data_IF_601082009487
#
_entry.id   IF_601082009487
#
_cell.length_a   1.000
_cell.length_b   1.000
_cell.length_c   1.000
_cell.angle_alpha   90.00
_cell.angle_beta   90.00
_cell.angle_gamma   90.00
#
_symmetry.space_group_name_H-M   'P 1'
#
loop_
_entity.id
_entity.type
_entity.pdbx_description
1 polymer ?
#
# COMPACT_ATOMS: atom_id res chain seq x y z
N UNK A 1 -12.84 17.57 -6.47
CA UNK A 1 -11.73 16.68 -5.80
C UNK A 1 -12.55 15.42 -5.75
N UNK A 2 -12.12 14.35 -6.00
CA UNK A 2 -11.99 13.28 -6.06
C UNK A 2 -11.77 12.57 -4.93
N UNK A 3 -13.03 11.97 -4.22
CA UNK A 3 -12.98 11.29 -3.05
C UNK A 3 -12.09 9.71 -2.98
N UNK A 4 -11.23 9.69 -1.92
CA UNK A 4 -11.03 8.31 -1.88
C UNK A 4 -12.14 7.75 -0.66
N UNK A 5 -12.67 6.64 -1.21
CA UNK A 5 -13.42 5.61 -0.23
C UNK A 5 -12.74 5.44 0.66
N UNK A 6 -13.93 4.90 1.88
CA UNK A 6 -13.10 4.65 3.48
C UNK A 6 -13.23 2.96 3.45
N UNK A 7 -12.58 2.60 2.39
CA UNK A 7 -11.65 1.03 2.21
C UNK A 7 -10.24 1.06 1.67
N UNK A 8 -9.08 0.02 1.79
CA UNK A 8 -8.26 -0.03 1.65
C UNK A 8 -8.07 0.86 -0.21
N UNK A 9 -6.97 1.18 -0.56
CA UNK A 9 -6.90 1.78 -1.99
C UNK A 9 -5.74 1.33 -2.00
N UNK A 10 -5.41 1.42 -3.66
CA UNK A 10 -4.08 0.82 -4.12
C UNK A 10 -3.91 1.98 -5.36
N UNK A 11 -3.65 3.46 -4.99
CA UNK A 11 -3.75 4.67 -5.82
C UNK A 11 -2.41 4.70 -6.85
N UNK A 12 -2.66 5.11 -8.03
CA UNK A 12 -1.74 5.38 -8.49
C UNK A 12 -1.02 7.16 -8.72
N UNK A 13 0.22 7.31 -8.30
CA UNK A 13 0.56 8.44 -8.08
C UNK A 13 1.36 8.87 -9.59
N UNK A 14 1.88 8.09 -10.36
CA UNK A 14 3.34 8.17 -11.66
C UNK A 14 2.03 7.67 -12.75
N UNK A 15 2.55 8.22 -13.65
CA UNK A 15 1.46 8.06 -14.80
C UNK A 15 2.50 8.01 -16.38
N UNK A 16 3.81 7.98 -15.64
CA UNK A 16 4.41 7.80 -17.16
C UNK A 16 4.56 6.30 -17.98
N UNK A 17 3.97 5.47 -17.09
CA UNK A 17 4.10 3.86 -17.93
C UNK A 17 2.42 3.51 -18.04
N UNK A 18 1.79 3.29 -18.50
CA UNK A 18 0.55 2.58 -18.41
C UNK A 18 0.59 1.10 -18.33
N UNK A 19 1.53 0.50 -19.13
CA UNK A 19 1.85 -0.78 -19.39
C UNK A 19 2.11 -1.27 -17.97
N UNK A 20 2.95 -1.11 -17.00
CA UNK A 20 3.45 -1.11 -16.01
C UNK A 20 2.61 -1.42 -14.87
N UNK A 21 1.56 -0.19 -15.21
CA UNK A 21 0.41 -0.04 -14.00
C UNK A 21 -0.56 -1.21 -14.41
N UNK A 22 -0.75 -1.50 -15.79
CA UNK A 22 -1.74 -2.77 -16.09
C UNK A 22 -0.82 -3.86 -15.30
N UNK A 23 0.45 -4.06 -15.96
CA UNK A 23 1.70 -4.82 -15.25
C UNK A 23 1.09 -5.22 -13.72
N UNK A 24 0.98 -4.38 -12.86
CA UNK A 24 1.21 -4.32 -11.39
C UNK A 24 -0.20 -4.55 -10.86
N UNK A 25 -1.43 -4.10 -11.49
CA UNK A 25 -2.86 -4.45 -11.33
C UNK A 25 -3.32 -6.06 -11.54
N UNK A 26 -1.97 -6.69 -12.28
CA UNK A 26 -2.40 -8.01 -12.47
C UNK A 26 -1.79 -9.00 -11.69
N UNK A 27 -0.97 -8.75 -11.41
CA UNK A 27 0.07 -8.94 -9.79
C UNK A 27 -0.26 -9.42 -8.61
N UNK A 28 -0.61 -7.84 -8.16
CA UNK A 28 -1.69 -7.77 -7.08
C UNK A 28 -3.22 -8.21 -7.09
N UNK A 29 -3.56 -8.42 -8.23
CA UNK A 29 -5.37 -9.45 -8.50
C UNK A 29 -4.59 -11.36 -8.91
N UNK A 30 -3.52 -11.64 -8.81
CA UNK A 30 -3.06 -12.97 -8.92
C UNK A 30 -3.01 -13.61 -7.23
N UNK A 31 -3.84 -14.54 -6.68
CA UNK A 31 -4.15 -15.06 -5.41
C UNK A 31 -2.31 -15.74 -5.19
N UNK A 32 -2.38 -15.65 -3.77
CA UNK A 32 -0.92 -16.68 -3.83
C UNK A 32 -1.33 -18.25 -3.53
N UNK A 33 -0.22 -18.68 -3.49
CA UNK A 33 0.15 -20.22 -3.60
C UNK A 33 -1.22 -21.01 -2.43
N UNK A 34 -1.80 -20.24 -1.40
CA UNK A 34 -2.88 -20.53 -0.60
C UNK A 34 -4.23 -19.87 -1.07
N UNK A 35 -3.92 -19.49 -2.06
CA UNK A 35 -5.50 -18.48 -2.48
C UNK A 35 -6.11 -17.35 -1.93
N UNK A 36 -5.10 -16.63 -1.32
CA UNK A 36 -5.19 -14.92 -0.81
C UNK A 36 -4.65 -14.16 -1.48
N UNK A 37 -5.84 -13.02 -1.09
CA UNK A 37 -5.75 -11.81 -2.13
C UNK A 37 -5.45 -10.52 -1.08
N UNK A 38 -5.14 -9.48 -1.68
CA UNK A 38 -5.92 -8.07 -0.84
C UNK A 38 -7.12 -7.83 -1.39
N UNK A 39 -7.47 -7.01 -0.21
CA UNK A 39 -8.98 -6.48 -0.47
C UNK A 39 -8.83 -4.81 -0.59
N UNK A 40 -8.63 -4.48 -1.59
CA UNK A 40 -8.50 -3.01 -2.18
C UNK A 40 -8.92 -2.24 -2.99
N UNK A 41 -9.38 -0.86 -3.36
CA UNK A 41 -9.80 -0.75 -4.49
C UNK A 41 -8.53 0.14 -5.50
N UNK A 42 -8.31 -0.43 -6.26
CA UNK A 42 -7.62 0.69 -7.30
C UNK A 42 -7.86 2.01 -8.20
N UNK A 43 -6.89 2.76 -7.88
CA UNK A 43 -7.26 4.20 -7.84
C UNK A 43 -6.33 4.64 -9.02
N UNK A 44 -6.95 4.55 -10.29
CA UNK A 44 -6.35 4.74 -11.36
C UNK A 44 -6.65 6.27 -11.88
N UNK A 45 -6.64 7.68 -11.23
CA UNK A 45 -7.02 9.27 -11.66
C UNK A 45 -5.82 10.21 -11.67
N UNK A 46 -5.72 10.26 -12.43
CA UNK A 46 -4.78 11.88 -12.68
C UNK A 46 -4.71 12.78 -11.45
N UNK A 47 -6.07 12.89 -11.24
CA UNK A 47 -5.86 14.18 -10.03
C UNK A 47 -5.32 13.62 -8.67
N UNK A 48 -4.79 11.99 -8.63
CA UNK A 48 -3.63 12.16 -7.57
C UNK A 48 -2.24 11.97 -7.94
N UNK A 49 -2.23 12.10 -8.99
CA UNK A 49 -0.41 12.29 -9.43
C UNK A 49 -0.07 13.08 -8.41
N UNK A 50 1.46 12.05 -8.14
CA UNK A 50 2.15 13.21 -7.28
C UNK A 50 1.42 13.32 -5.74
N UNK A 51 0.26 12.45 -5.26
CA UNK A 51 -0.39 12.31 -3.96
C UNK A 51 1.04 11.72 -3.02
N UNK A 52 1.37 11.70 -1.87
CA UNK A 52 2.33 11.68 -1.10
C UNK A 52 1.86 10.90 0.19
N UNK A 53 2.72 10.13 0.85
CA UNK A 53 1.73 9.20 2.21
C UNK A 53 1.26 10.32 3.23
N UNK A 54 1.88 11.73 3.41
CA UNK A 54 0.72 12.41 4.44
C UNK A 54 -0.35 13.13 3.54
N UNK A 55 -0.19 12.84 2.06
CA UNK A 55 -1.55 13.51 1.39
C UNK A 55 -2.51 12.46 1.36
N UNK A 56 -2.19 11.39 1.52
CA UNK A 56 -3.19 10.26 1.82
C UNK A 56 -3.95 9.91 2.89
N UNK A 57 -2.76 9.94 4.09
CA UNK A 57 -3.26 10.04 5.49
C UNK A 57 -4.33 11.21 5.70
N UNK A 58 -4.12 12.17 5.30
CA UNK A 58 -4.85 13.23 5.52
C UNK A 58 -6.61 13.30 4.23
N UNK A 59 -6.76 12.36 3.80
CA UNK A 59 -7.69 12.11 2.54
C UNK A 59 -8.22 10.50 3.01
N UNK A 60 -7.82 10.13 3.80
CA UNK A 60 -8.51 8.42 4.39
C UNK A 60 -8.15 8.63 5.97
N UNK A 61 -9.18 9.56 6.64
CA UNK A 61 -9.39 9.65 8.43
C UNK A 61 -10.19 8.75 8.80
N UNK A 62 -11.00 7.93 8.47
CA UNK A 62 -11.63 7.01 8.63
C UNK A 62 -11.78 5.87 7.89
N UNK A 63 -12.04 4.50 8.15
CA UNK A 63 -12.13 3.41 7.88
C UNK A 63 -10.76 2.39 7.66
N UNK A 64 -9.57 2.47 7.02
CA UNK A 64 -8.99 1.20 7.49
C UNK A 64 -7.43 1.64 8.01
N UNK A 65 -6.59 0.77 7.98
CA UNK A 65 -5.37 1.10 8.63
C UNK A 65 -4.21 1.87 7.96
N UNK A 66 -4.49 0.94 6.96
CA UNK A 66 -3.61 0.71 5.82
C UNK A 66 -4.11 1.29 4.52
N UNK A 67 -3.74 1.78 3.66
CA UNK A 67 -3.73 1.95 2.17
C UNK A 67 -2.18 2.35 2.02
N UNK A 68 -2.45 1.92 -0.10
CA UNK A 68 -1.19 1.78 -0.56
C UNK A 68 -0.84 3.05 -1.92
N UNK A 69 0.10 3.30 -1.94
CA UNK A 69 0.84 3.94 -3.31
C UNK A 69 1.29 3.35 -4.65
N UNK A 70 0.91 3.16 -5.50
CA UNK A 70 2.00 2.96 -6.44
C UNK A 70 2.53 4.44 -6.99
N UNK A 71 3.86 4.40 -6.69
CA UNK A 71 4.52 5.56 -7.35
C UNK A 71 5.57 5.19 -7.87
N UNK A 72 6.36 6.66 -8.64
CA UNK A 72 7.39 6.30 -9.80
C UNK A 72 8.34 5.13 -9.46
N UNK A 73 8.92 4.69 -8.25
CA UNK A 73 9.07 3.77 -7.64
C UNK A 73 8.76 2.25 -7.65
N UNK A 74 7.27 2.13 -7.41
CA UNK A 74 6.52 1.46 -7.71
C UNK A 74 6.51 0.86 -9.25
N UNK A 75 6.42 2.11 -10.34
CA UNK A 75 6.14 1.14 -11.98
C UNK A 75 7.47 1.62 -12.74
N UNK A 76 8.50 1.47 -12.28
CA UNK A 76 9.80 1.95 -12.56
C UNK A 76 10.77 0.65 -12.01
N UNK A 77 10.51 0.33 -11.12
CA UNK A 77 11.43 -1.23 -10.38
C UNK A 77 10.89 -2.41 -11.04
N UNK A 78 11.67 -3.79 -11.57
CA UNK A 78 11.55 -4.87 -11.95
C UNK A 78 10.46 -5.26 -11.01
N UNK A 79 10.52 -5.13 -9.50
CA UNK A 79 9.73 -5.97 -8.76
C UNK A 79 8.44 -5.26 -8.11
N UNK A 80 8.32 -3.94 -8.80
CA UNK A 80 7.06 -3.19 -8.64
C UNK A 80 6.40 -3.18 -6.97
N UNK A 81 7.71 -2.74 -6.03
CA UNK A 81 7.84 -2.89 -4.62
C UNK A 81 6.16 -1.88 -4.39
N UNK A 82 4.81 -1.85 -3.89
CA UNK A 82 4.03 -1.27 -3.84
C UNK A 82 4.55 -0.37 -2.40
N UNK A 83 3.87 0.98 -2.52
CA UNK A 83 4.11 1.33 -0.82
C UNK A 83 3.25 1.20 0.11
N UNK A 84 3.43 1.20 1.66
CA UNK A 84 2.04 0.61 2.37
C UNK A 84 2.19 1.77 2.81
N UNK A 85 1.14 2.68 3.35
CA UNK A 85 0.88 3.60 4.52
C UNK A 85 -0.12 3.79 5.71
N UNK A 86 0.18 3.71 6.40
CA UNK A 86 -0.54 3.59 7.49
C UNK A 86 -1.87 5.04 7.35
N UNK A 87 -2.64 4.54 7.17
CA UNK A 87 -3.73 6.11 7.06
C UNK A 87 -4.97 5.94 8.38
N UNK A 88 -4.83 5.27 9.47
CA UNK A 88 -5.67 5.32 10.35
C UNK A 88 -4.81 6.80 11.28
N UNK A 89 -5.53 7.76 11.78
CA UNK A 89 -5.22 8.98 12.50
C UNK A 89 -4.69 8.06 13.76
N UNK A 90 -3.35 8.92 14.37
CA UNK A 90 -2.91 9.00 15.84
C UNK A 90 -4.07 9.39 16.62
N UNK A 91 -4.10 8.21 17.50
CA UNK A 91 -5.02 7.95 18.74
C UNK A 91 -4.12 9.16 19.81
N UNK A 92 -4.82 9.98 20.65
CA UNK A 92 -4.51 10.95 21.57
C UNK A 92 -3.42 10.37 22.12
N UNK A 93 -1.84 11.03 22.41
CA UNK A 93 -1.09 10.58 23.27
C UNK A 93 -0.03 9.15 22.53
N UNK A 94 -0.39 8.78 21.10
CA UNK A 94 0.57 7.63 20.31
C UNK A 94 1.31 8.24 19.90
N UNK A 95 2.67 8.32 20.36
CA UNK A 95 3.96 8.23 20.02
C UNK A 95 4.73 7.92 18.89
N UNK A 96 3.77 6.34 18.56
CA UNK A 96 4.61 6.02 17.25
C UNK A 96 5.17 6.05 16.32
N UNK A 97 5.87 6.12 15.65
CA UNK A 97 6.35 6.27 14.34
C UNK A 97 6.04 5.44 13.30
N UNK A 98 5.41 4.96 12.46
CA UNK A 98 4.70 4.08 11.24
C UNK A 98 5.24 4.79 9.92
N UNK A 99 6.75 4.92 9.85
CA UNK A 99 7.34 5.43 8.67
C UNK A 99 6.99 4.60 7.18
N UNK A 100 6.13 4.78 6.27
CA UNK A 100 6.09 3.93 4.66
C UNK A 100 7.27 2.35 4.76
N UNK A 101 6.34 1.70 4.80
CA UNK A 101 7.38 0.25 4.30
C UNK A 101 6.99 0.13 2.50
N UNK A 102 7.89 -0.71 1.92
CA UNK A 102 7.34 -1.23 0.74
C UNK A 102 7.41 -2.83 0.74
N UNK A 103 6.44 -3.35 -0.19
CA UNK A 103 6.07 -4.66 -0.21
C UNK A 103 5.86 -5.21 -1.92
N UNK A 104 6.34 -6.28 -1.85
CA UNK A 104 6.22 -6.89 -3.73
C UNK A 104 4.77 -7.19 -3.76
N UNK A 105 4.57 -7.21 -4.86
CA UNK A 105 2.68 -7.32 -4.85
C UNK A 105 2.13 -9.12 -4.84
N UNK A 106 3.48 -9.88 -4.67
CA UNK A 106 2.66 -11.06 -4.30
C UNK A 106 2.86 -11.03 -2.75
N UNK A 107 2.75 -10.56 -1.92
CA UNK A 107 3.15 -10.06 -0.51
C UNK A 107 2.30 -8.97 -0.08
N UNK A 108 1.60 -8.18 -0.98
CA UNK A 108 0.53 -7.40 -0.71
C UNK A 108 -0.76 -7.79 0.39
N UNK A 109 -0.93 -9.05 0.09
CA UNK A 109 -2.01 -9.89 0.59
C UNK A 109 -2.58 -10.26 2.37
N UNK A 110 -0.72 -10.18 2.26
CA UNK A 110 -0.26 -10.71 3.68
C UNK A 110 -0.33 -9.71 4.52
N UNK A 111 0.21 -8.08 4.19
CA UNK A 111 -0.25 -6.54 4.81
C UNK A 111 -1.04 -6.29 4.65
N UNK A 112 -2.04 -6.22 4.00
CA UNK A 112 -3.58 -5.72 3.87
C UNK A 112 -4.48 -7.00 4.64
N UNK A 113 -4.19 -8.07 4.59
CA UNK A 113 -5.05 -9.13 5.37
C UNK A 113 -4.57 -9.28 6.86
N UNK A 114 -4.21 -8.16 7.33
CA UNK A 114 -3.32 -8.49 8.92
C UNK A 114 -3.39 -7.12 9.40
N UNK A 115 -2.69 -6.25 8.86
CA UNK A 115 -2.78 -4.64 9.40
C UNK A 115 -4.42 -4.01 9.21
N UNK A 116 -4.98 -4.33 8.13
CA UNK A 116 -6.15 -3.97 8.31
C UNK A 116 -7.36 -4.81 9.67
N UNK A 117 -7.37 -5.74 10.13
CA UNK A 117 -7.90 -6.52 10.91
C UNK A 117 -7.06 -6.45 12.16
N UNK A 118 -6.09 -5.97 12.27
CA UNK A 118 -5.20 -5.72 13.82
C UNK A 118 -4.64 -7.25 14.01
N UNK A 119 -4.57 -7.96 13.27
CA UNK A 119 -4.49 -9.57 13.20
C UNK A 119 -2.39 -9.61 13.52
N UNK A 120 -1.70 -8.40 12.99
CA UNK A 120 -0.44 -8.42 13.41
C UNK A 120 0.06 -6.88 13.41
N UNK A 121 0.92 -6.93 14.31
CA UNK A 121 1.90 -5.29 14.07
C UNK A 121 2.65 -4.46 12.95
N UNK A 122 2.79 -3.27 12.88
CA UNK A 122 3.63 -3.05 11.82
C UNK A 122 4.89 -3.23 11.94
N UNK A 123 5.26 -3.45 13.40
CA UNK A 123 6.93 -3.81 13.25
C UNK A 123 6.77 -5.47 13.10
N UNK A 124 6.10 -5.63 12.69
CA UNK A 124 6.30 -7.47 12.60
C UNK A 124 6.57 -7.08 10.91
N UNK A 125 5.94 -6.55 10.21
CA UNK A 125 6.31 -6.29 7.99
C UNK A 125 7.70 -5.50 8.56
N UNK A 126 8.22 -4.60 9.16
CA UNK A 126 9.25 -3.76 8.89
C UNK A 126 10.45 -4.22 9.45
N UNK A 127 10.47 -5.29 10.47
CA UNK A 127 11.70 -5.96 11.06
C UNK A 127 11.78 -7.40 10.25
N UNK A 128 10.95 -7.68 9.13
CA UNK A 128 10.71 -8.65 8.29
C UNK A 128 11.15 -8.53 6.71
N UNK A 129 11.47 -7.28 6.32
CA UNK A 129 11.99 -6.08 5.33
C UNK A 129 13.22 -6.09 4.96
N UNK A 130 13.55 -6.68 3.65
CA UNK A 130 15.03 -7.50 3.39
C UNK A 130 15.89 -5.77 4.03
N UNK A 131 17.17 -5.69 3.36
CA UNK A 131 18.37 -4.76 3.91
C UNK A 131 18.14 -3.38 2.97
N UNK A 132 17.02 -3.52 1.52
CA UNK A 132 16.89 -2.17 1.08
C UNK A 132 15.13 -1.74 1.23
N UNK A 133 14.52 -2.23 2.70
CA UNK A 133 13.43 -1.48 3.36
C UNK A 133 11.99 -2.19 2.19
N UNK A 134 12.42 -3.38 1.77
CA UNK A 134 11.03 -4.13 1.00
C UNK A 134 10.65 -5.49 1.42
N UNK A 135 9.32 -5.78 1.96
CA UNK A 135 9.06 -6.77 2.43
C UNK A 135 8.63 -7.31 1.30
N UNK A 136 9.38 -8.94 1.72
CA UNK A 136 9.47 -10.06 0.38
C UNK A 136 8.90 -11.26 1.14
N UNK A 137 8.16 -11.44 2.09
CA UNK A 137 7.46 -12.16 3.10
C UNK A 137 8.79 -12.41 4.72
N UNK A 138 7.97 -13.67 5.02
CA UNK A 138 8.76 -14.41 6.35
C UNK A 138 9.73 -14.98 6.52
#
# INVERSE_FOLDING_TARGET
>A
MTALPAIPVLVRTWFGDDAAWESLTDEVRTPSEDGFLANFTPVDDPAFAGLTAEALRDRQTDGPIVSFLADETTLTSPEHPVLVVRVLPRRDGDQRDFPPFRVVPAELWSVENNLNPATMDWADFTRSADGDGVFRGF
#
